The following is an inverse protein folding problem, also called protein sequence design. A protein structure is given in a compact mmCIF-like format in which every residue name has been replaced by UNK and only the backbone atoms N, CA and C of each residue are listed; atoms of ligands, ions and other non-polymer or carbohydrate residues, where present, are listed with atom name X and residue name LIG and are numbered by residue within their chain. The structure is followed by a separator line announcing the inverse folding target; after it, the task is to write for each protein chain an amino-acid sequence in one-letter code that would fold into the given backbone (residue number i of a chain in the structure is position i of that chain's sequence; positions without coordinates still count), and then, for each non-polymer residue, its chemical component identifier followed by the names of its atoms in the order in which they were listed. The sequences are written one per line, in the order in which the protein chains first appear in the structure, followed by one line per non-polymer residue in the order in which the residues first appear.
data_IF_046134290496
#
_entry.id   IF_046134290496
#
_cell.length_a   1.000
_cell.length_b   1.000
_cell.length_c   1.000
_cell.angle_alpha   90.00
_cell.angle_beta   90.00
_cell.angle_gamma   90.00
#
_symmetry.space_group_name_H-M   'P 1'
#
loop_
_entity.id
_entity.type
_entity.pdbx_description
1 polymer ?
#
# COMPACT_ATOMS: atom_id res chain seq x y z
N UNK A 1 -13.49 -23.10 16.64
CA UNK A 1 -13.58 -22.81 15.20
C UNK A 1 -12.36 -23.17 14.05
N UNK A 2 -12.26 -23.87 13.69
CA UNK A 2 -11.31 -24.19 12.66
C UNK A 2 -11.06 -22.94 12.11
N UNK A 3 -9.38 -22.49 12.42
CA UNK A 3 -8.90 -21.37 11.78
C UNK A 3 -8.37 -22.26 10.44
N UNK A 4 -9.08 -21.67 9.43
CA UNK A 4 -8.81 -21.88 8.12
C UNK A 4 -7.04 -20.89 7.84
N UNK A 5 -6.51 -21.87 7.58
CA UNK A 5 -5.22 -21.15 7.00
C UNK A 5 -5.44 -20.80 5.41
N UNK A 6 -6.09 -19.91 5.38
CA UNK A 6 -5.88 -19.08 3.58
C UNK A 6 -4.78 -18.15 4.18
N UNK A 7 -3.81 -18.83 3.11
CA UNK A 7 -2.80 -18.66 2.93
C UNK A 7 -2.04 -17.30 3.47
N UNK A 8 -1.39 -16.91 4.55
CA UNK A 8 -0.78 -15.85 5.10
C UNK A 8 0.40 -15.09 4.49
N UNK A 9 -0.15 -14.44 2.81
CA UNK A 9 0.42 -13.61 1.76
C UNK A 9 1.31 -12.88 2.96
N UNK A 10 2.62 -12.66 2.51
CA UNK A 10 3.10 -11.54 2.98
C UNK A 10 2.96 -9.93 3.03
N UNK A 11 2.74 -9.52 4.40
CA UNK A 11 2.80 -7.99 4.67
C UNK A 11 3.90 -7.77 5.55
N UNK A 12 4.07 -6.05 4.90
CA UNK A 12 4.89 -5.69 5.78
C UNK A 12 5.37 -4.04 5.46
N UNK A 13 5.03 -3.63 6.79
CA UNK A 13 4.53 -2.53 7.21
C UNK A 13 5.75 -1.56 6.98
N UNK A 14 5.70 -0.25 5.86
CA UNK A 14 7.10 0.51 6.10
C UNK A 14 6.95 1.64 6.62
N UNK A 15 5.76 2.33 7.13
CA UNK A 15 5.84 3.33 8.02
C UNK A 15 4.12 3.09 9.11
N UNK A 16 4.23 3.14 9.97
CA UNK A 16 2.99 3.64 11.03
C UNK A 16 2.95 4.69 12.16
N UNK A 17 2.35 5.21 11.58
CA UNK A 17 2.01 6.36 12.66
C UNK A 17 0.75 6.95 12.53
N UNK A 18 0.30 7.34 13.91
CA UNK A 18 -0.89 7.53 14.61
C UNK A 18 -0.85 8.42 15.58
N UNK A 19 -1.77 9.75 15.38
CA UNK A 19 -1.73 10.72 16.36
C UNK A 19 -3.33 10.82 16.35
N UNK A 20 -3.98 11.89 17.28
CA UNK A 20 -5.50 12.65 17.70
C UNK A 20 -6.00 12.31 16.68
N UNK A 21 -5.45 13.16 15.42
CA UNK A 21 -6.18 13.51 14.15
C UNK A 21 -6.62 12.04 13.25
N UNK A 22 -5.44 11.29 12.86
CA UNK A 22 -5.80 9.84 11.94
C UNK A 22 -4.09 9.10 11.98
N UNK A 23 -4.70 7.97 11.62
CA UNK A 23 -3.78 7.26 11.01
C UNK A 23 -3.13 6.82 9.87
N UNK A 24 -1.89 6.89 9.63
CA UNK A 24 -1.00 7.02 8.90
C UNK A 24 -0.16 5.74 8.25
N UNK A 25 -0.41 4.82 7.34
CA UNK A 25 0.17 3.74 7.02
C UNK A 25 0.70 3.12 6.05
N UNK A 26 1.78 2.88 5.46
CA UNK A 26 2.14 2.46 4.31
C UNK A 26 2.18 0.91 4.03
N UNK A 27 2.22 -0.27 3.69
CA UNK A 27 2.13 -1.50 3.25
C UNK A 27 2.27 -2.00 1.66
N UNK A 28 2.96 -3.11 2.29
CA UNK A 28 3.52 -4.06 0.73
C UNK A 28 2.45 -5.11 1.35
N UNK A 29 2.34 -5.65 0.25
CA UNK A 29 1.62 -6.71 0.64
C UNK A 29 1.49 -7.51 -0.50
N UNK A 30 1.32 -9.33 -0.47
CA UNK A 30 1.37 -9.76 -1.55
C UNK A 30 -0.18 -10.43 -1.30
N UNK A 31 -0.85 -10.95 -2.78
CA UNK A 31 -1.79 -11.82 -2.62
C UNK A 31 -1.83 -12.67 -3.55
N UNK A 32 -2.29 -13.70 -4.26
CA UNK A 32 -2.23 -14.83 -4.86
C UNK A 32 -1.42 -14.02 -5.99
N UNK A 33 -1.85 -13.65 -7.16
CA UNK A 33 -1.61 -12.93 -8.04
C UNK A 33 -1.09 -11.54 -8.34
N UNK A 34 -0.85 -10.90 -7.38
CA UNK A 34 -0.68 -9.50 -6.92
C UNK A 34 0.35 -8.98 -6.12
N UNK A 35 1.18 -8.07 -6.32
CA UNK A 35 1.89 -7.55 -5.01
C UNK A 35 1.57 -5.98 -5.12
N UNK A 36 0.99 -5.57 -4.04
CA UNK A 36 0.11 -4.22 -3.92
C UNK A 36 1.22 -3.37 -3.05
N UNK A 37 1.22 -2.43 -3.08
CA UNK A 37 2.26 -0.88 -2.44
C UNK A 37 0.96 0.00 -2.29
N UNK A 38 0.55 0.40 -0.72
CA UNK A 38 -0.29 1.23 -0.69
C UNK A 38 0.01 2.46 0.33
N UNK A 39 -0.68 3.38 0.16
CA UNK A 39 -0.31 4.76 1.06
C UNK A 39 -1.55 5.17 1.75
N UNK A 40 -2.01 5.03 3.02
CA UNK A 40 -3.23 4.98 3.57
C UNK A 40 -3.14 5.94 4.63
N UNK A 41 -4.32 6.60 4.78
CA UNK A 41 -4.63 7.78 5.56
C UNK A 41 -5.84 7.56 6.28
N UNK A 42 -6.22 7.14 7.64
CA UNK A 42 -7.35 6.75 8.36
C UNK A 42 -7.98 7.95 9.56
N UNK A 43 -8.72 8.70 9.13
CA UNK A 43 -8.83 9.88 10.19
C UNK A 43 -9.70 8.92 10.76
N UNK A 44 -9.04 9.69 12.87
CA UNK A 44 -9.91 9.63 14.09
C UNK A 44 -11.18 9.38 13.87
N UNK A 45 -12.18 9.22 14.95
CA UNK A 45 -13.62 9.85 14.67
C UNK A 45 -14.12 11.43 14.78
N UNK A 46 -14.56 12.57 14.64
CA UNK A 46 -14.97 13.65 14.87
C UNK A 46 -13.84 14.39 14.10
N UNK A 47 -12.53 13.61 13.48
CA UNK A 47 -11.41 14.36 12.64
C UNK A 47 -11.84 14.07 11.22
N UNK A 48 -12.35 13.44 10.40
CA UNK A 48 -12.35 13.43 9.57
C UNK A 48 -12.87 14.12 8.46
N UNK A 49 -12.16 14.79 7.67
CA UNK A 49 -13.30 15.73 6.47
C UNK A 49 -13.39 14.93 5.65
N UNK A 50 -14.98 15.30 5.75
CA UNK A 50 -15.99 14.83 4.78
C UNK A 50 -16.23 13.50 4.79
N UNK A 51 -15.53 12.86 6.06
CA UNK A 51 -16.10 11.37 6.40
C UNK A 51 -14.83 10.30 6.17
N UNK A 52 -14.22 10.69 5.00
CA UNK A 52 -13.84 9.47 4.29
C UNK A 52 -12.22 9.73 4.74
N UNK A 53 -11.73 8.25 4.18
CA UNK A 53 -10.48 7.32 4.65
C UNK A 53 -9.95 7.54 2.91
N UNK A 54 -8.48 7.63 2.96
CA UNK A 54 -7.76 7.66 1.64
C UNK A 54 -6.94 6.98 1.32
N UNK A 55 -6.97 5.68 0.23
CA UNK A 55 -6.24 4.52 0.00
C UNK A 55 -5.30 4.97 -1.53
N UNK A 56 -3.66 5.21 -1.50
CA UNK A 56 -3.31 5.60 -2.88
C UNK A 56 -2.34 4.18 -3.23
N UNK A 57 -2.83 3.82 -4.10
CA UNK A 57 -2.50 2.10 -4.22
C UNK A 57 -1.54 2.13 -5.66
N UNK A 58 -0.60 0.84 -5.71
CA UNK A 58 0.33 1.03 -6.61
C UNK A 58 0.21 -0.99 -6.68
N UNK A 59 -0.81 -1.84 -7.92
CA UNK A 59 -0.91 -3.06 -7.86
C UNK A 59 -0.37 -3.00 -8.97
N UNK A 60 0.50 -4.56 -8.97
CA UNK A 60 0.95 -5.03 -10.11
C UNK A 60 1.28 -6.75 -9.67
N UNK A 61 0.68 -7.27 -11.36
CA UNK A 61 0.57 -8.58 -11.07
C UNK A 61 2.25 -9.05 -11.19
N UNK A 62 2.04 -9.96 -10.39
CA UNK A 62 3.45 -11.09 -10.04
C UNK A 62 3.66 -11.80 -11.39
N UNK A 63 2.89 -11.98 -12.36
CA UNK A 63 3.51 -12.56 -14.02
C UNK A 63 4.18 -11.90 -14.63
N UNK A 64 4.31 -10.08 -14.06
CA UNK A 64 4.38 -8.79 -14.93
C UNK A 64 5.51 -8.71 -14.38
N UNK A 65 6.59 -8.69 -13.27
CA UNK A 65 7.42 -8.25 -12.32
C UNK A 65 8.66 -7.88 -13.25
N UNK A 66 8.60 -9.32 -14.21
CA UNK A 66 9.82 -9.49 -14.90
C UNK A 66 11.53 -9.45 -14.11
N UNK A 67 11.03 -10.54 -13.33
CA UNK A 67 12.59 -10.71 -12.23
C UNK A 67 12.66 -9.71 -11.10
N UNK A 68 12.00 -8.83 -10.86
CA UNK A 68 11.63 -7.91 -9.83
C UNK A 68 11.01 -9.53 -8.61
N UNK A 69 11.99 -8.84 -7.26
CA UNK A 69 11.15 -10.12 -6.15
C UNK A 69 10.12 -8.87 -5.52
N UNK A 70 9.51 -9.87 -4.30
CA UNK A 70 8.96 -9.08 -3.41
C UNK A 70 9.87 -8.14 -2.33
N UNK A 71 11.38 -9.15 -2.32
CA UNK A 71 12.43 -8.32 -1.36
C UNK A 71 13.53 -6.88 -1.78
N UNK A 72 13.42 -7.73 -2.95
CA UNK A 72 13.84 -6.11 -3.63
C UNK A 72 12.55 -5.10 -3.75
N UNK A 73 11.46 -5.21 -3.88
CA UNK A 73 10.35 -3.97 -3.35
C UNK A 73 10.73 -3.67 -2.34
N UNK A 74 10.39 -4.41 -1.30
CA UNK A 74 10.54 -3.76 0.20
C UNK A 74 11.90 -3.46 0.34
N UNK A 75 13.16 -3.75 -0.36
CA UNK A 75 14.25 -2.94 -0.02
C UNK A 75 14.32 -1.42 -0.59
N UNK A 76 14.01 -1.57 -1.96
CA UNK A 76 13.85 0.19 -2.52
C UNK A 76 12.65 0.78 -2.03
N UNK A 77 11.89 0.18 -1.47
CA UNK A 77 10.68 1.11 -0.57
C UNK A 77 11.33 2.15 0.58
N UNK A 78 11.88 0.93 1.37
CA UNK A 78 12.57 1.46 2.78
C UNK A 78 13.74 2.38 2.95
N UNK A 79 14.42 2.06 1.85
CA UNK A 79 15.67 3.13 1.19
C UNK A 79 14.84 4.27 0.51
N UNK A 80 13.65 4.56 -0.12
CA UNK A 80 13.06 5.97 -0.28
C UNK A 80 12.53 6.61 0.80
N UNK A 81 12.67 7.86 0.95
CA UNK A 81 11.68 9.01 2.01
C UNK A 81 10.61 8.43 1.95
N UNK A 82 10.03 8.61 2.90
CA UNK A 82 8.53 8.51 2.78
C UNK A 82 7.64 9.35 2.19
N UNK A 83 8.07 10.74 1.97
CA UNK A 83 7.12 11.41 0.81
C UNK A 83 7.43 11.21 -0.78
N UNK A 84 8.78 10.70 -0.73
CA UNK A 84 9.07 10.50 -2.58
C UNK A 84 8.19 8.77 -2.57
N UNK A 85 8.33 7.71 -1.65
CA UNK A 85 7.93 6.47 -1.75
C UNK A 85 7.37 6.44 -2.91
N UNK A 86 6.05 6.40 -2.97
CA UNK A 86 5.27 6.70 -3.79
C UNK A 86 5.75 6.89 -5.31
N UNK A 87 6.03 7.72 -5.79
CA UNK A 87 6.54 8.43 -7.06
C UNK A 87 7.44 7.55 -7.50
N UNK A 88 8.64 7.33 -6.69
CA UNK A 88 9.53 6.75 -6.90
C UNK A 88 9.04 5.27 -7.35
N UNK A 89 8.36 4.66 -6.75
CA UNK A 89 7.72 2.94 -6.87
C UNK A 89 7.21 2.96 -8.40
N UNK A 90 6.23 4.18 -8.90
CA UNK A 90 5.70 4.45 -10.05
C UNK A 90 6.70 4.45 -10.58
N UNK A 91 7.84 5.57 -11.08
CA UNK A 91 9.01 5.73 -11.75
C UNK A 91 9.52 4.67 -12.27
N UNK A 92 10.07 3.17 -10.86
CA UNK A 92 10.72 2.03 -11.39
C UNK A 92 10.19 1.07 -11.97
N UNK A 93 8.58 1.41 -11.76
CA UNK A 93 7.76 0.21 -12.77
C UNK A 93 7.71 0.62 -14.04
N UNK A 94 8.02 2.38 -14.40
CA UNK A 94 7.68 2.56 -15.69
C UNK A 94 9.09 2.35 -16.06
N UNK A 95 10.30 2.81 -15.27
CA UNK A 95 11.78 2.23 -16.21
C UNK A 95 11.56 0.81 -16.41
N UNK A 96 11.40 -0.28 -15.71
CA UNK A 96 11.35 -1.22 -15.96
C UNK A 96 10.19 -1.99 -17.05
N UNK A 97 9.58 -0.91 -17.50
CA UNK A 97 8.26 -0.92 -18.34
C UNK A 97 7.11 -2.44 -17.76
N UNK A 98 7.42 -2.42 -16.81
CA UNK A 98 5.91 -3.49 -15.82
C UNK A 98 4.81 -2.43 -15.76
N UNK A 99 3.87 -3.00 -16.66
CA UNK A 99 2.24 -2.46 -15.77
C UNK A 99 1.98 -3.07 -14.74
N UNK A 100 1.31 -1.73 -14.23
CA UNK A 100 0.51 -1.64 -12.91
C UNK A 100 -0.74 -0.78 -13.21
N UNK A 101 -1.56 -1.42 -11.97
CA UNK A 101 -3.02 -0.19 -11.62
C UNK A 101 -2.11 0.64 -10.83
N UNK A 102 -3.32 1.94 -11.21
CA UNK A 102 -2.35 2.53 -9.46
C UNK A 102 -3.69 3.79 -9.57
N UNK A 103 -4.50 4.12 -8.64
CA UNK A 103 -5.46 5.02 -8.61
C UNK A 103 -5.76 5.17 -7.13
N UNK A 104 -6.49 6.48 -6.77
CA UNK A 104 -6.84 7.15 -5.24
C UNK A 104 -8.13 6.34 -5.07
N UNK A 105 -8.35 5.65 -3.96
CA UNK A 105 -9.37 5.17 -3.72
C UNK A 105 -9.69 6.43 -2.27
N UNK A 106 -11.39 6.73 -2.19
CA UNK A 106 -11.32 7.25 -1.04
C UNK A 106 -13.09 6.55 -0.75
N UNK A 107 -13.07 6.03 0.29
CA UNK A 107 -13.72 5.51 0.88
C UNK A 107 -14.79 6.64 2.30
N UNK A 108 -16.10 6.52 1.78
CA UNK A 108 -17.03 7.22 3.23
C UNK A 108 -16.86 6.49 4.29
N UNK A 109 -16.75 6.53 5.65
CA UNK A 109 -17.42 6.32 6.32
C UNK A 109 -18.08 6.79 7.31
N UNK A 110 -19.67 6.04 7.25
CA UNK A 110 -20.19 6.96 8.39
C UNK A 110 -20.11 6.96 9.64
N UNK A 111 -19.30 5.95 10.19
CA UNK A 111 -18.68 6.19 11.81
C UNK A 111 -17.64 7.30 12.34
N UNK A 112 -17.17 7.86 11.34
CA UNK A 112 -15.88 8.73 11.18
C UNK A 112 -16.18 10.01 11.87
#
# INVERSE_FOLDING_TARGET
MQQLELFDYRKDYLFDNKNQVAHWYDILKETEDTISYAEHIDPNKGYAIAGMEYEEYVDVKKNSLKGLTYDQILTYLKNAKKEDRLEKYKALLKFRNIPFEADLFTWHNEDL
#
